data_IF_673654145106
#
_entry.id   IF_673654145106
#
_cell.length_a   1.000
_cell.length_b   1.000
_cell.length_c   1.000
_cell.angle_alpha   90.00
_cell.angle_beta   90.00
_cell.angle_gamma   90.00
#
_symmetry.space_group_name_H-M   'P 1'
#
loop_
_entity.id
_entity.type
_entity.pdbx_description
1 polymer ?
#
# COMPACT_ATOMS: atom_id res chain seq x y z
N UNK A 1 -13.57 -6.25 -24.21
CA UNK A 1 -12.64 -5.26 -24.01
C UNK A 1 -11.91 -4.93 -22.81
N UNK A 2 -10.72 -5.30 -22.75
CA UNK A 2 -10.15 -5.14 -21.86
C UNK A 2 -9.64 -3.67 -21.08
N UNK A 3 -9.57 -4.04 -19.95
CA UNK A 3 -8.92 -3.36 -18.76
C UNK A 3 -7.90 -1.98 -19.24
N UNK A 4 -8.18 -0.72 -18.85
CA UNK A 4 -7.56 0.64 -18.84
C UNK A 4 -6.29 -0.08 -18.19
N UNK A 5 -5.13 -0.19 -18.65
CA UNK A 5 -4.24 0.29 -17.71
C UNK A 5 -3.36 1.51 -17.54
N UNK A 6 -3.40 1.70 -16.50
CA UNK A 6 -2.20 3.21 -16.18
C UNK A 6 -0.97 3.22 -15.68
N UNK A 7 -0.11 3.01 -16.13
CA UNK A 7 1.46 3.22 -16.02
C UNK A 7 1.82 4.20 -14.88
N UNK A 8 2.61 4.11 -13.88
CA UNK A 8 2.90 4.92 -13.18
C UNK A 8 4.74 4.53 -13.30
N UNK A 9 4.92 5.80 -12.77
CA UNK A 9 6.94 6.27 -12.82
C UNK A 9 6.99 6.06 -11.62
N UNK A 10 8.60 6.12 -11.33
CA UNK A 10 8.83 6.27 -10.38
C UNK A 10 8.39 7.28 -9.61
N UNK A 11 8.56 8.48 -10.12
CA UNK A 11 7.93 10.19 -9.52
C UNK A 11 6.22 9.97 -8.84
N UNK A 12 5.74 9.53 -9.85
CA UNK A 12 4.06 9.19 -9.18
C UNK A 12 4.69 8.56 -7.83
N UNK A 13 4.89 7.53 -7.37
CA UNK A 13 5.01 7.21 -6.48
C UNK A 13 5.74 7.31 -5.62
N UNK A 14 6.74 8.47 -5.35
CA UNK A 14 7.71 9.07 -4.69
C UNK A 14 6.39 10.51 -4.52
N UNK A 15 5.23 11.07 -4.94
CA UNK A 15 4.44 11.90 -4.80
C UNK A 15 3.33 11.24 -3.81
N UNK A 16 3.01 10.15 -4.18
CA UNK A 16 2.08 9.40 -3.50
C UNK A 16 2.63 9.22 -1.98
N UNK A 17 4.03 8.56 -1.79
CA UNK A 17 4.54 8.30 -0.63
C UNK A 17 4.48 9.52 0.38
N UNK A 18 4.54 10.91 -0.29
CA UNK A 18 4.74 12.12 0.25
C UNK A 18 3.41 12.38 0.81
N UNK A 19 2.29 12.28 -0.04
CA UNK A 19 0.94 12.45 0.60
C UNK A 19 0.51 11.43 1.68
N UNK A 20 1.32 10.61 1.69
CA UNK A 20 0.86 9.61 3.17
C UNK A 20 1.54 9.82 4.30
N UNK A 21 3.46 10.28 3.93
CA UNK A 21 4.14 11.45 4.94
C UNK A 21 3.27 12.16 5.56
N UNK A 22 2.83 13.29 4.65
CA UNK A 22 1.95 14.51 5.05
C UNK A 22 0.93 13.94 6.28
N UNK A 23 0.42 12.87 6.02
CA UNK A 23 -1.20 12.43 6.73
C UNK A 23 -0.42 11.78 7.93
N UNK A 24 0.86 11.38 8.22
CA UNK A 24 1.36 10.04 9.24
C UNK A 24 2.46 11.16 10.16
N UNK A 25 3.11 12.26 9.38
CA UNK A 25 4.31 12.91 10.06
C UNK A 25 4.07 13.24 11.81
N UNK A 26 3.30 13.53 12.07
CA UNK A 26 3.17 13.90 13.57
C UNK A 26 2.73 12.85 14.31
N UNK A 27 2.12 11.40 13.50
CA UNK A 27 1.38 10.18 14.70
C UNK A 27 3.23 9.51 15.16
N UNK A 28 4.49 9.98 14.70
CA UNK A 28 5.38 9.71 14.98
C UNK A 28 5.72 7.83 14.68
N UNK A 29 5.70 7.42 13.79
CA UNK A 29 5.93 6.01 13.18
C UNK A 29 7.58 5.40 13.35
N UNK A 30 8.04 4.56 14.27
CA UNK A 30 8.91 4.48 13.96
C UNK A 30 9.81 3.59 13.35
N UNK A 31 8.65 2.42 12.87
CA UNK A 31 8.80 1.18 11.81
C UNK A 31 7.83 1.12 10.48
N UNK A 32 8.29 0.35 9.83
CA UNK A 32 7.47 0.38 8.81
C UNK A 32 7.63 -1.26 8.06
N UNK A 33 6.60 -1.87 8.08
CA UNK A 33 6.63 -3.30 6.80
C UNK A 33 5.85 -2.79 5.71
N UNK A 34 5.43 -4.42 5.16
CA UNK A 34 4.75 -4.10 3.84
C UNK A 34 4.61 -5.37 3.92
N UNK A 35 3.24 -5.46 3.00
CA UNK A 35 2.31 -6.69 2.70
C UNK A 35 2.94 -7.54 1.63
N UNK A 36 3.28 -8.80 1.62
CA UNK A 36 4.18 -8.90 0.63
C UNK A 36 2.75 -9.49 -0.51
N UNK A 37 3.28 -9.10 -2.07
CA UNK A 37 4.34 -8.89 -2.51
C UNK A 37 4.35 -7.33 -2.39
N UNK A 38 3.26 -6.90 -3.15
CA UNK A 38 3.14 -5.36 -3.64
C UNK A 38 3.68 -4.23 -2.70
N UNK A 39 3.38 -4.55 -1.33
CA UNK A 39 3.63 -3.41 -0.26
C UNK A 39 5.07 -3.35 0.38
N UNK A 40 5.60 -4.14 -0.40
CA UNK A 40 7.44 -4.68 -0.16
C UNK A 40 7.87 -3.24 -0.49
N UNK A 41 7.85 -3.04 -1.40
CA UNK A 41 8.75 -1.90 -2.26
C UNK A 41 8.07 -0.41 -1.47
N UNK A 42 6.85 0.14 -1.63
CA UNK A 42 6.76 1.16 -1.01
C UNK A 42 7.23 1.33 0.26
N UNK A 43 7.08 0.08 1.31
CA UNK A 43 7.39 0.19 2.33
C UNK A 43 9.21 0.51 2.67
N UNK A 44 9.90 -0.41 1.76
CA UNK A 44 11.63 0.00 2.06
C UNK A 44 11.58 1.27 1.44
N UNK A 45 10.67 1.99 0.43
CA UNK A 45 11.14 3.40 -0.08
C UNK A 45 10.94 4.51 0.74
N UNK A 46 9.89 4.25 1.51
CA UNK A 46 8.63 4.56 3.02
C UNK A 46 10.20 4.79 3.65
N UNK A 47 10.90 3.86 4.57
CA UNK A 47 11.90 3.94 5.17
C UNK A 47 13.22 4.16 4.94
N UNK A 48 13.58 4.03 3.44
CA UNK A 48 14.47 5.46 3.14
C UNK A 48 14.64 6.83 3.07
N UNK A 49 13.76 7.06 2.52
CA UNK A 49 13.37 8.57 2.28
C UNK A 49 12.68 8.91 3.96
N UNK A 50 12.29 8.59 4.87
CA UNK A 50 11.59 9.46 6.03
C UNK A 50 12.38 8.58 7.13
N UNK A 51 12.89 7.45 6.72
CA UNK A 51 14.26 7.41 8.24
C UNK A 51 13.62 6.65 9.40
N UNK A 52 12.33 5.63 9.01
CA UNK A 52 11.65 4.66 9.67
C UNK A 52 12.71 3.12 9.37
N UNK A 53 12.57 2.65 10.94
CA UNK A 53 13.42 0.80 10.46
C UNK A 53 12.49 0.18 9.67
N UNK A 54 13.58 -0.18 8.75
CA UNK A 54 12.41 -1.25 8.11
C UNK A 54 11.85 -2.46 8.53
N UNK A 55 10.61 -3.27 8.96
CA UNK A 55 10.52 -4.39 9.71
C UNK A 55 9.90 -5.17 8.62
N UNK A 56 10.72 -6.53 8.62
CA UNK A 56 10.50 -7.71 7.30
C UNK A 56 9.38 -7.96 8.07
N UNK A 57 8.67 -8.26 9.20
CA UNK A 57 7.92 -9.36 9.44
C UNK A 57 6.79 -8.37 10.71
N UNK A 58 5.87 -8.21 9.63
CA UNK A 58 4.95 -6.95 10.56
C UNK A 58 4.34 -8.17 11.76
N UNK A 59 3.88 -7.27 12.69
CA UNK A 59 3.59 -7.79 14.27
C UNK A 59 2.84 -7.12 14.54
N UNK A 60 2.38 -7.55 15.63
CA UNK A 60 1.04 -7.15 16.73
C UNK A 60 1.60 -6.28 18.05
N UNK A 61 3.09 -6.31 18.15
CA UNK A 61 3.90 -5.74 19.33
C UNK A 61 3.99 -4.36 19.31
N UNK A 62 3.53 -3.40 18.10
CA UNK A 62 4.00 -2.29 17.83
C UNK A 62 3.16 -1.26 17.53
N UNK A 63 2.78 -0.32 18.26
CA UNK A 63 1.18 0.49 17.49
C UNK A 63 1.79 1.68 17.03
N UNK A 64 3.55 1.81 17.15
CA UNK A 64 4.37 2.89 16.23
C UNK A 64 4.74 2.14 14.51
N UNK A 65 4.13 1.07 14.28
CA UNK A 65 4.50 0.43 12.67
C UNK A 65 3.06 1.27 12.05
N UNK A 66 3.89 1.32 11.07
CA UNK A 66 2.79 1.64 9.74
C UNK A 66 3.38 0.25 8.66
N UNK A 67 2.13 -0.45 8.42
CA UNK A 67 2.24 -1.15 7.62
C UNK A 67 1.82 -0.81 5.70
N UNK A 68 2.39 -1.04 4.95
CA UNK A 68 2.18 -0.74 3.91
C UNK A 68 1.81 -1.81 2.65
N UNK A 69 0.37 -1.97 1.95
CA UNK A 69 0.31 -2.29 0.89
C UNK A 69 0.05 -1.55 -0.51
N UNK A 70 0.34 -1.63 -1.72
CA UNK A 70 0.37 -1.18 -2.77
C UNK A 70 -0.83 -0.34 -2.64
N UNK A 71 -1.97 -1.45 -2.87
CA UNK A 71 -3.55 -0.97 -3.07
C UNK A 71 -4.71 -1.53 -2.14
N UNK A 72 -5.78 -0.90 -2.20
CA UNK A 72 -6.65 -1.35 -1.46
C UNK A 72 -7.75 -1.70 -2.48
N UNK A 73 -7.77 -2.76 -3.29
CA UNK A 73 -8.62 -3.02 -4.29
C UNK A 73 -10.16 -3.05 -4.33
N UNK A 74 -9.92 -4.76 -3.97
CA UNK A 74 -11.49 -5.02 -3.48
C UNK A 74 -11.40 -5.13 -1.69
N UNK A 75 -10.22 -5.04 -1.30
CA UNK A 75 -10.59 -4.65 0.23
C UNK A 75 -10.51 -6.02 0.86
N UNK A 76 -9.88 -7.37 -0.02
CA UNK A 76 -9.91 -8.58 0.45
C UNK A 76 -8.46 -8.61 1.50
N UNK A 77 -7.43 -8.21 0.70
CA UNK A 77 -6.08 -8.48 1.51
C UNK A 77 -5.93 -7.40 3.11
N UNK A 78 -6.91 -6.28 2.77
CA UNK A 78 -6.77 -5.39 4.52
C UNK A 78 -8.08 -6.23 5.35
N UNK A 79 -9.02 -7.21 4.33
CA UNK A 79 -10.06 -8.03 5.39
C UNK A 79 -9.43 -8.72 6.45
N UNK A 80 -8.49 -9.90 5.84
CA UNK A 80 -7.41 -10.43 5.91
C UNK A 80 -6.36 -10.13 7.58
N UNK A 81 -5.62 -9.19 7.09
CA UNK A 81 -4.48 -8.79 7.97
C UNK A 81 -4.66 -7.71 9.13
N UNK A 82 -5.57 -6.96 8.33
CA UNK A 82 -6.24 -5.85 9.72
C UNK A 82 -7.27 -5.88 11.04
N UNK A 83 -7.87 -7.12 11.01
CA UNK A 83 -8.24 -8.10 11.83
C UNK A 83 -6.98 -8.73 13.11
N UNK A 84 -6.22 -9.27 12.53
CA UNK A 84 -4.91 -10.09 12.91
C UNK A 84 -3.96 -8.77 13.64
N UNK A 85 -3.36 -8.14 13.08
CA UNK A 85 -2.46 -6.89 13.31
C UNK A 85 -3.40 -5.72 13.58
N UNK A 86 -4.48 -5.26 15.20
CA UNK A 86 -4.84 -4.44 15.16
C UNK A 86 -4.35 -3.19 15.72
N UNK A 87 -3.05 -3.38 16.23
CA UNK A 87 -2.44 -2.27 16.93
C UNK A 87 -1.23 -1.12 15.87
N UNK A 88 -0.68 -2.09 14.77
CA UNK A 88 -0.15 -1.28 13.66
C UNK A 88 -1.63 -0.05 13.10
N UNK A 89 -0.78 0.38 12.32
CA UNK A 89 -1.87 1.32 11.39
C UNK A 89 -1.00 0.86 9.98
N UNK A 90 -2.02 1.14 8.77
CA UNK A 90 -1.78 0.79 7.42
C UNK A 90 -2.21 1.81 6.32
N UNK A 91 -1.52 1.67 5.90
CA UNK A 91 -1.64 2.67 4.76
C UNK A 91 -1.00 1.95 3.20
N UNK A 92 -2.02 2.22 2.03
CA UNK A 92 -2.00 2.39 0.88
C UNK A 92 -1.14 3.21 -0.40
N UNK A 93 -1.16 3.33 -1.53
CA UNK A 93 -0.45 4.01 -2.02
C UNK A 93 -2.35 4.46 -3.04
N UNK A 94 -2.78 3.61 -3.20
CA UNK A 94 -3.96 3.68 -3.74
C UNK A 94 -5.26 2.80 -2.93
N UNK A 95 -6.43 3.42 -2.80
CA UNK A 95 -7.58 3.11 -2.22
C UNK A 95 -8.57 3.20 -3.50
N UNK A 96 -9.25 2.19 -3.83
CA UNK A 96 -10.45 2.24 -4.55
C UNK A 96 -11.32 2.63 -3.67
N UNK A 97 -12.84 3.44 -4.14
CA UNK A 97 -13.93 3.93 -3.20
C UNK A 97 -14.68 2.94 -2.88
N UNK A 98 -14.94 1.35 -3.74
CA UNK A 98 -15.71 0.30 -3.43
C UNK A 98 -15.24 -0.79 -2.62
N UNK A 99 -13.43 -0.46 -2.10
CA UNK A 99 -13.06 -1.51 -1.42
C UNK A 99 -13.94 -1.80 0.07
N UNK A 100 -14.17 -2.82 0.06
CA UNK A 100 -14.67 -3.10 1.56
C UNK A 100 -13.93 -3.08 2.55
N UNK A 101 -12.90 -2.99 3.02
CA UNK A 101 -11.37 -2.49 3.73
C UNK A 101 -10.80 -1.29 3.12
N UNK A 102 -10.94 -0.57 4.02
CA UNK A 102 -10.01 0.89 3.85
C UNK A 102 -8.44 0.92 4.95
N UNK A 103 -7.46 1.34 4.04
CA UNK A 103 -6.56 1.58 5.23
C UNK A 103 -6.41 2.67 6.17
N UNK A 104 -6.09 3.32 6.86
CA UNK A 104 -5.54 4.19 7.88
C UNK A 104 -5.50 5.75 7.25
N UNK A 105 -4.09 5.38 5.97
CA UNK A 105 -3.90 6.69 5.24
C UNK A 105 -4.02 5.87 4.16
N UNK A 106 -3.72 6.60 2.98
CA UNK A 106 -3.43 6.24 1.40
C UNK A 106 -3.11 7.68 0.35
N UNK A 107 -2.21 7.15 -0.75
CA UNK A 107 -1.82 8.24 -1.14
C UNK A 107 -2.86 9.29 -1.92
N UNK A 108 -3.83 8.01 -2.45
CA UNK A 108 -4.87 8.47 -3.57
C UNK A 108 -5.97 7.68 -3.61
N UNK A 109 -7.27 8.68 -3.26
CA UNK A 109 -8.40 7.20 -3.85
C UNK A 109 -8.78 7.25 -4.95
N UNK A 110 -9.28 6.30 -5.58
CA UNK A 110 -9.63 6.53 -7.09
C UNK A 110 -11.31 5.44 -6.76
N UNK A 111 -11.27 5.96 -8.03
CA UNK A 111 -12.79 5.35 -8.45
C UNK A 111 -12.78 3.99 -8.66
N UNK A 112 -13.80 2.79 -8.95
CA UNK A 112 -13.78 1.27 -8.80
C UNK A 112 -13.61 1.40 -10.62
N UNK A 113 -14.16 2.48 -11.28
CA UNK A 113 -13.54 1.89 -12.66
C UNK A 113 -12.68 3.05 -13.27
N UNK A 114 -11.70 3.47 -12.74
CA UNK A 114 -10.27 3.83 -12.82
C UNK A 114 -9.40 3.58 -13.81
N UNK A 115 -8.65 1.68 -13.61
CA UNK A 115 -8.43 1.58 -14.56
C UNK A 115 -7.75 0.52 -13.75
N UNK A 116 -6.52 -0.49 -14.25
CA UNK A 116 -5.31 -1.42 -13.54
C UNK A 116 -4.15 -0.62 -13.04
N UNK A 117 -3.84 -0.31 -11.89
CA UNK A 117 -2.64 0.95 -12.09
C UNK A 117 -1.63 -0.22 -12.47
N UNK A 118 -0.86 -0.45 -13.31
CA UNK A 118 0.79 -1.07 -12.54
C UNK A 118 1.72 0.05 -12.44
N UNK A 119 2.30 -0.62 -11.29
CA UNK A 119 3.09 0.26 -10.59
C UNK A 119 4.86 -0.14 -11.42
N UNK A 120 5.87 0.80 -11.14
CA UNK A 120 6.91 0.99 -11.92
C UNK A 120 7.96 -0.47 -11.74
N UNK A 121 7.82 -0.95 -10.71
CA UNK A 121 8.34 -1.94 -10.48
C UNK A 121 7.85 -3.63 -10.88
N UNK A 122 6.78 -2.88 -11.80
CA UNK A 122 6.06 -4.57 -12.38
C UNK A 122 6.18 -4.39 -13.91
N UNK A 123 6.10 -5.54 -14.32
CA UNK A 123 5.84 -5.97 -15.59
C UNK A 123 4.72 -5.20 -16.21
N UNK A 124 5.28 -4.28 -17.95
CA UNK A 124 4.10 -3.69 -18.50
C UNK A 124 3.02 -4.91 -18.98
N UNK A 125 3.28 -5.59 -19.01
CA UNK A 125 2.41 -7.10 -19.70
C UNK A 125 1.57 -7.76 -18.53
N UNK A 126 1.73 -6.99 -17.06
CA UNK A 126 1.25 -7.90 -15.70
C UNK A 126 0.16 -8.01 -16.28
N UNK A 127 -0.79 -9.09 -15.71
CA UNK A 127 -1.80 -9.88 -15.59
C UNK A 127 -2.32 -8.98 -14.80
N UNK A 128 -3.97 -8.61 -14.93
CA UNK A 128 -4.75 -8.15 -13.95
C UNK A 128 -5.31 -8.88 -12.90
N UNK A 129 -4.19 -9.20 -12.06
CA UNK A 129 -4.65 -10.78 -11.67
C UNK A 129 -4.39 -10.36 -9.70
N UNK A 130 -5.05 -10.15 -8.73
CA UNK A 130 -4.55 -9.33 -7.25
C UNK A 130 -3.88 -10.75 -6.56
N UNK A 131 -2.62 -10.47 -5.86
CA UNK A 131 -1.85 -11.26 -5.53
C UNK A 131 -2.64 -12.53 -4.79
N UNK A 132 -3.90 -11.83 -3.73
CA UNK A 132 -4.14 -12.82 -3.05
C UNK A 132 -5.20 -14.02 -3.47
N UNK A 133 -5.18 -13.59 -5.10
CA UNK A 133 -6.02 -15.35 -5.74
C UNK A 133 -4.85 -16.28 -5.82
N UNK A 134 -3.51 -15.74 -6.17
CA UNK A 134 -2.65 -16.66 -6.20
C UNK A 134 -1.74 -17.92 -5.56
N UNK A 135 -2.23 -17.03 -4.02
CA UNK A 135 -2.26 -18.16 -2.64
C UNK A 135 -3.13 -19.52 -2.85
#
# INVERSE_FOLDING_TARGET
>A
MGVRKIYLNWNDVDALLTIVWNQVIEKRFKYVAGIPRGGLIPAILFSHKYGLEFMENPNNYHNDLLIFDDISDTGATLDKWMPELSNPSFATLHTKTGATKKPHFTGMTIPDDYGWIVYPWERKDSKTIQDYLDN
#
